data_IF_983892116310
#
_entry.id   IF_983892116310
#
_cell.length_a   1.000
_cell.length_b   1.000
_cell.length_c   1.000
_cell.angle_alpha   90.00
_cell.angle_beta   90.00
_cell.angle_gamma   90.00
#
_symmetry.space_group_name_H-M   'P 1'
#
loop_
_entity.id
_entity.type
_entity.pdbx_description
1 polymer ?
#
# COMPACT_ATOMS: atom_id res chain seq x y z
N UNK A 1 -16.28 4.02 -0.24
CA UNK A 1 -16.39 2.28 0.70
C UNK A 1 -16.25 2.90 2.04
N UNK A 2 -17.27 2.69 2.39
CA UNK A 2 -17.88 3.48 3.53
C UNK A 2 -16.82 2.95 5.08
N UNK A 3 -16.46 1.87 4.84
CA UNK A 3 -15.59 0.70 5.66
C UNK A 3 -14.59 0.38 4.75
N UNK A 4 -13.14 0.89 5.25
CA UNK A 4 -12.09 0.79 4.12
C UNK A 4 -11.21 -0.63 4.68
N UNK A 5 -11.58 -0.69 6.60
CA UNK A 5 -10.90 -2.06 6.97
C UNK A 5 -11.48 -3.20 7.03
N UNK A 6 -12.62 -3.24 6.44
CA UNK A 6 -13.97 -4.52 6.23
C UNK A 6 -13.52 -4.80 4.77
N UNK A 7 -13.15 -4.13 3.83
CA UNK A 7 -13.73 -4.73 2.60
C UNK A 7 -12.20 -5.54 1.90
N UNK A 8 -12.19 -6.82 1.71
CA UNK A 8 -11.52 -7.50 1.99
C UNK A 8 -10.87 -7.40 0.31
N UNK A 9 -11.77 -6.51 -0.82
CA UNK A 9 -10.79 -6.59 -2.05
C UNK A 9 -9.79 -5.16 -1.82
N UNK A 10 -10.37 -4.24 -1.19
CA UNK A 10 -9.37 -3.30 -1.15
C UNK A 10 -8.01 -3.47 0.20
N UNK A 11 -8.47 -4.32 0.85
CA UNK A 11 -7.33 -4.77 1.72
C UNK A 11 -6.31 -5.74 0.82
N UNK A 12 -7.07 -6.75 -0.02
CA UNK A 12 -5.99 -7.43 -0.73
C UNK A 12 -5.28 -6.24 -2.13
N UNK A 13 -6.32 -5.13 -2.57
CA UNK A 13 -5.07 -4.35 -3.45
C UNK A 13 -4.43 -3.69 -2.79
N UNK A 14 -4.20 -2.92 -1.30
CA UNK A 14 -3.16 -2.04 -0.79
C UNK A 14 -2.30 -3.41 -0.54
N UNK A 15 -2.48 -4.70 0.06
CA UNK A 15 -1.55 -5.52 0.31
C UNK A 15 0.01 -5.47 -1.07
N UNK A 16 -0.87 -5.38 -2.35
CA UNK A 16 -0.37 -5.56 -3.36
C UNK A 16 0.34 -4.09 -3.86
N UNK A 17 -0.20 -3.60 -4.09
CA UNK A 17 0.23 -1.51 -4.15
C UNK A 17 1.45 -2.00 -3.13
N UNK A 18 1.27 -2.17 -1.66
CA UNK A 18 2.38 -1.48 -0.84
C UNK A 18 3.62 -2.88 -1.25
N UNK A 19 3.39 -4.19 -1.58
CA UNK A 19 4.52 -5.27 -1.88
C UNK A 19 5.31 -4.27 -3.18
N UNK A 20 4.57 -4.14 -4.34
CA UNK A 20 5.05 -3.70 -5.97
C UNK A 20 6.12 -1.60 -4.84
N UNK A 21 5.29 -1.00 -4.27
CA UNK A 21 6.43 0.16 -3.89
C UNK A 21 7.51 -0.32 -2.98
N UNK A 22 6.89 -1.35 -2.20
CA UNK A 22 9.05 -1.68 -1.39
C UNK A 22 9.56 -2.31 -2.35
N UNK A 23 8.88 -3.39 -3.57
CA UNK A 23 9.89 -3.64 -4.22
C UNK A 23 10.93 -2.27 -5.08
N UNK A 24 10.04 -1.47 -6.05
CA UNK A 24 10.42 -0.73 -6.59
C UNK A 24 10.87 1.04 -5.84
N UNK A 25 11.14 1.00 -4.53
CA UNK A 25 11.36 2.00 -3.76
C UNK A 25 12.99 1.47 -3.57
N UNK A 26 14.51 2.36 -3.46
CA UNK A 26 15.35 2.48 -3.47
C UNK A 26 15.76 2.35 -1.99
N UNK A 27 14.69 2.75 -0.98
CA UNK A 27 14.85 2.64 0.01
C UNK A 27 15.42 1.39 0.95
N UNK A 28 16.44 1.69 1.84
CA UNK A 28 17.03 -0.01 2.16
C UNK A 28 16.43 -0.74 3.38
N UNK A 29 15.17 0.63 3.62
CA UNK A 29 14.13 -0.13 4.33
C UNK A 29 12.91 -0.39 3.90
N UNK A 30 11.73 -1.40 4.11
CA UNK A 30 10.55 -1.55 3.94
C UNK A 30 9.27 -0.38 4.76
N UNK A 31 8.76 -0.19 3.56
CA UNK A 31 7.35 0.80 4.23
C UNK A 31 6.28 0.01 4.57
N UNK A 32 5.44 0.55 5.49
CA UNK A 32 4.24 -0.01 6.21
C UNK A 32 3.01 1.01 6.22
N UNK A 33 2.13 0.81 5.68
CA UNK A 33 0.59 1.45 5.95
C UNK A 33 1.06 2.05 7.44
N UNK A 34 0.72 3.21 7.61
CA UNK A 34 0.60 4.15 8.69
C UNK A 34 -1.33 4.08 9.19
N UNK A 35 -1.93 4.15 7.99
CA UNK A 35 -3.15 4.42 8.16
C UNK A 35 -3.91 4.84 6.31
N UNK A 36 -5.46 4.37 6.25
CA UNK A 36 -6.04 4.49 4.55
C UNK A 36 -6.64 6.33 5.33
N UNK A 37 -6.20 7.27 4.16
CA UNK A 37 -6.34 8.47 4.21
C UNK A 37 -7.86 8.35 3.60
N UNK A 38 -7.74 7.61 2.67
CA UNK A 38 -9.25 7.68 1.66
C UNK A 38 -9.07 6.34 0.64
N UNK A 39 -10.21 5.76 0.12
CA UNK A 39 -10.69 4.73 -0.08
C UNK A 39 -11.51 4.35 -1.15
N UNK A 40 -11.51 4.40 -2.49
CA UNK A 40 -12.60 4.79 -3.95
C UNK A 40 -12.68 3.33 -3.98
N UNK A 41 -13.69 2.50 -4.42
CA UNK A 41 -14.03 1.30 -5.55
C UNK A 41 -15.04 2.07 -6.75
N UNK A 42 -14.16 1.12 -7.92
CA UNK A 42 -15.21 1.60 -9.43
C UNK A 42 -15.15 0.69 -9.69
N UNK A 43 -16.27 0.02 -10.52
CA UNK A 43 -16.43 -0.88 -10.87
C UNK A 43 -16.63 -0.91 -12.86
N UNK A 44 -15.61 -1.76 -13.46
CA UNK A 44 -15.65 -1.38 -14.95
C UNK A 44 -15.58 -2.91 -15.42
N UNK A 45 -14.65 -3.14 -16.50
CA UNK A 45 -14.55 -4.40 -16.61
C UNK A 45 -13.18 -5.31 -16.34
N UNK A 46 -13.56 -4.97 -14.74
CA UNK A 46 -12.97 -5.09 -13.28
C UNK A 46 -13.33 -4.38 -12.70
N UNK A 47 -12.59 -4.18 -11.48
CA UNK A 47 -12.25 -3.33 -10.26
C UNK A 47 -11.36 -2.30 -10.11
N UNK A 48 -11.53 -1.04 -9.84
CA UNK A 48 -10.42 -0.12 -9.88
C UNK A 48 -10.39 0.16 -8.62
N UNK A 49 -9.52 -0.14 -7.72
CA UNK A 49 -9.44 0.73 -6.30
C UNK A 49 -8.23 2.20 -6.55
N UNK A 50 -8.55 3.26 -5.55
CA UNK A 50 -7.83 4.31 -5.76
C UNK A 50 -7.65 4.22 -4.29
N UNK A 51 -6.11 4.28 -3.75
CA UNK A 51 -6.38 4.30 -2.73
C UNK A 51 -5.18 5.61 -1.66
N UNK A 52 -5.30 6.62 -1.44
CA UNK A 52 -4.74 7.21 -0.58
C UNK A 52 -4.16 6.98 0.88
N UNK A 53 -2.94 6.48 0.98
CA UNK A 53 -2.85 6.20 2.26
C UNK A 53 -1.59 7.01 2.93
N UNK A 54 -1.59 7.13 3.68
CA UNK A 54 -0.34 7.37 4.90
C UNK A 54 0.88 6.05 4.99
N UNK A 55 1.95 5.97 4.41
CA UNK A 55 3.18 4.71 4.84
C UNK A 55 4.59 5.67 5.57
N UNK A 56 4.83 4.67 6.40
CA UNK A 56 6.26 4.90 7.61
C UNK A 56 6.72 4.15 7.16
N UNK A 57 8.15 4.77 7.39
CA UNK A 57 9.38 3.59 7.13
C UNK A 57 9.44 2.77 8.47
N UNK A 58 9.77 1.38 7.87
CA UNK A 58 10.26 0.26 9.54
C UNK A 58 11.37 0.02 9.40
N UNK A 59 11.57 -0.38 10.51
CA UNK A 59 13.07 -0.72 11.13
C UNK A 59 13.55 -2.05 10.18
N UNK A 60 12.89 -2.94 9.40
CA UNK A 60 13.31 -3.92 8.75
C UNK A 60 13.39 -3.22 7.53
N UNK A 61 14.87 -4.20 7.09
CA UNK A 61 15.87 -4.34 5.81
C UNK A 61 14.76 -4.55 5.04
N UNK A 62 14.94 -4.41 3.67
CA UNK A 62 14.49 -5.14 2.52
C UNK A 62 15.54 -6.42 2.10
N UNK A 63 14.87 -7.27 1.90
CA UNK A 63 13.83 -7.93 1.83
C UNK A 63 13.25 -8.17 3.13
N UNK A 64 12.15 -7.64 3.31
CA UNK A 64 11.36 -8.09 4.84
C UNK A 64 10.53 -9.55 4.50
N UNK A 65 11.14 -10.72 5.47
CA UNK A 65 9.52 -11.50 5.34
C UNK A 65 8.36 -11.44 6.10
N UNK A 66 7.94 -10.50 6.93
CA UNK A 66 7.28 -10.15 7.66
C UNK A 66 6.78 -8.68 8.08
N UNK A 67 6.28 -7.89 7.27
CA UNK A 67 6.14 -6.73 7.22
C UNK A 67 5.11 -6.00 8.34
N UNK A 68 4.33 -6.99 8.83
CA UNK A 68 3.26 -7.02 9.90
C UNK A 68 3.73 -6.28 11.85
N UNK A 69 4.67 -7.17 11.69
CA UNK A 69 5.45 -6.79 13.03
C UNK A 69 6.40 -6.10 12.97
N UNK A 70 7.10 -5.57 12.07
CA UNK A 70 8.24 -4.47 11.69
C UNK A 70 7.19 -3.21 12.43
N UNK A 71 8.26 -2.49 13.37
CA UNK A 71 8.11 -1.40 14.00
C UNK A 71 8.93 -0.20 13.36
N UNK A 72 7.93 0.92 13.15
CA UNK A 72 7.96 1.96 12.79
C UNK A 72 9.53 2.70 12.98
N UNK A 73 9.99 3.33 12.60
CA UNK A 73 11.09 4.51 13.09
C UNK A 73 10.77 5.25 13.75
N UNK A 74 11.12 5.15 15.41
CA UNK A 74 11.19 6.05 16.04
C UNK A 74 12.07 7.99 16.25
N UNK A 75 13.13 6.99 15.70
CA UNK A 75 14.06 8.56 15.46
C UNK A 75 13.35 9.42 14.72
N UNK A 76 13.67 10.61 15.07
CA UNK A 76 12.84 11.92 13.94
C UNK A 76 13.75 11.92 12.61
N UNK A 77 14.83 11.35 12.26
CA UNK A 77 15.63 11.78 11.47
C UNK A 77 15.44 10.78 10.39
N UNK A 78 14.55 9.45 10.97
CA UNK A 78 14.95 8.23 10.57
C UNK A 78 12.78 8.11 10.25
N UNK A 79 11.92 8.55 11.06
CA UNK A 79 10.61 8.69 10.86
C UNK A 79 10.06 9.12 9.63
N UNK A 80 10.17 8.54 8.41
CA UNK A 80 9.87 9.22 7.39
C UNK A 80 8.00 9.04 6.88
N UNK A 81 7.66 9.37 7.27
CA UNK A 81 6.23 9.33 6.38
C UNK A 81 5.94 10.52 5.38
N UNK A 82 5.71 9.46 4.40
CA UNK A 82 4.62 9.89 2.79
C UNK A 82 3.47 9.73 2.56
N UNK A 83 2.89 10.42 1.78
CA UNK A 83 1.46 10.12 1.77
C UNK A 83 1.63 9.47 0.20
N UNK A 84 0.75 8.64 0.02
CA UNK A 84 0.98 7.60 -1.23
C UNK A 84 -0.53 7.75 -1.89
N UNK A 85 -0.85 7.88 -3.14
CA UNK A 85 -1.93 7.82 -3.65
C UNK A 85 -1.40 6.02 -4.96
N UNK A 86 -2.52 5.39 -4.85
CA UNK A 86 -2.42 4.02 -5.34
C UNK A 86 -3.38 3.90 -6.38
N UNK A 87 -3.43 3.22 -7.73
CA UNK A 87 -4.54 2.75 -8.74
C UNK A 87 -4.19 1.66 -8.82
N UNK A 88 -4.98 0.82 -8.25
CA UNK A 88 -4.84 -0.72 -8.35
C UNK A 88 -5.91 -1.27 -9.09
N UNK A 89 -5.86 -1.96 -10.24
CA UNK A 89 -7.03 -2.56 -11.40
C UNK A 89 -6.74 -4.22 -10.77
N UNK A 90 -8.05 -4.60 -10.83
CA UNK A 90 -7.99 -5.99 -10.09
C UNK A 90 -9.16 -6.94 -10.93
N UNK A 91 -8.68 -7.89 -11.86
CA UNK A 91 -9.76 -9.04 -12.52
C UNK A 91 -10.02 -10.12 -11.86
N UNK A 92 -10.51 -10.18 -10.71
CA UNK A 92 -11.20 -11.44 -9.63
C UNK A 92 -10.77 -12.63 -10.26
N UNK A 93 -12.02 -12.85 -11.65
CA UNK A 93 -12.31 -14.08 -11.98
C UNK A 93 -10.79 -14.40 -12.91
N UNK A 94 -9.93 -13.67 -13.63
CA UNK A 94 -8.83 -14.18 -13.91
C UNK A 94 -7.17 -14.03 -13.01
N UNK A 95 -7.64 -13.77 -12.02
CA UNK A 95 -6.64 -13.79 -10.47
C UNK A 95 -5.66 -12.87 -11.01
N UNK A 96 -6.05 -11.11 -10.99
CA UNK A 96 -4.80 -10.85 -12.01
C UNK A 96 -5.21 -9.70 -11.10
N UNK A 97 -4.18 -8.85 -10.55
CA UNK A 97 -4.04 -7.46 -10.18
C UNK A 97 -2.93 -6.72 -11.15
N UNK A 98 -3.08 -5.47 -10.98
CA UNK A 98 -2.16 -4.81 -11.66
C UNK A 98 -2.05 -3.53 -10.83
N UNK A 99 -0.77 -2.78 -10.81
CA UNK A 99 -0.94 -1.32 -10.18
C UNK A 99 -0.89 -0.85 -11.13
N UNK A 100 -1.98 0.51 -11.72
CA UNK A 100 -1.56 1.44 -12.91
C UNK A 100 -0.92 2.80 -12.62
N UNK A 101 -0.65 3.23 -10.67
CA UNK A 101 0.24 4.23 -10.74
C UNK A 101 0.04 4.03 -9.10
N UNK A 102 1.56 4.73 -8.61
CA UNK A 102 1.85 5.07 -7.37
C UNK A 102 2.66 5.87 -7.76
N UNK A 103 2.40 7.47 -6.85
CA UNK A 103 2.85 8.50 -6.50
C UNK A 103 2.71 8.65 -4.56
N UNK A 104 4.10 9.46 -4.54
CA UNK A 104 4.00 9.72 -3.19
C UNK A 104 4.24 11.28 -3.06
N UNK A 105 3.95 12.02 -2.11
CA UNK A 105 4.88 13.31 -1.86
C UNK A 105 5.32 13.00 -0.20
#
# INVERSE_FOLDING_TARGET
IDNADNDEGLQQALRFAMAEYNKASNDMYSSRVVRIIRARRQIVAGVKYMIKVEIGRTTCPKPAADLQSCAFHDAPQMAKHNICNFVVYSVPWLNKMQLLSSSCQ
#
